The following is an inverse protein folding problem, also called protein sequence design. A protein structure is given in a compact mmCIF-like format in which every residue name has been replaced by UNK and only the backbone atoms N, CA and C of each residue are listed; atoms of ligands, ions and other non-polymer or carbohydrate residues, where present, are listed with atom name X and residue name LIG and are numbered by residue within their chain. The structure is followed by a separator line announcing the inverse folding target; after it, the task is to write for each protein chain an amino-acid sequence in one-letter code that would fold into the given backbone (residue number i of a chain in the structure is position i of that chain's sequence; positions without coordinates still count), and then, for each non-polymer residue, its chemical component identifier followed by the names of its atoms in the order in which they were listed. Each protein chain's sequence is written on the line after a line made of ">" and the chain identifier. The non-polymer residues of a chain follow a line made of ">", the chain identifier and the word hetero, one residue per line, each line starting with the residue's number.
data_IF_179567536953
#
_entry.id   IF_179567536953
#
_cell.length_a   1.000
_cell.length_b   1.000
_cell.length_c   1.000
_cell.angle_alpha   90.00
_cell.angle_beta   90.00
_cell.angle_gamma   90.00
#
_symmetry.space_group_name_H-M   'P 1'
#
loop_
_entity.id
_entity.type
_entity.pdbx_description
1 polymer ?
#
# COMPACT_ATOMS: atom_id res chain seq x y z
N UNK A 1 -11.37 -16.75 16.34
CA UNK A 1 -9.68 -16.40 15.22
C UNK A 1 -9.37 -15.17 15.22
N UNK A 2 -8.27 -14.25 14.75
CA UNK A 2 -7.96 -13.14 14.87
C UNK A 2 -8.46 -13.24 13.35
N UNK A 3 -8.96 -12.04 12.92
CA UNK A 3 -9.48 -12.02 11.25
C UNK A 3 -8.38 -11.16 10.65
N UNK A 4 -8.53 -11.78 9.41
CA UNK A 4 -7.30 -11.65 8.49
C UNK A 4 -7.69 -10.71 7.26
N UNK A 5 -6.57 -9.72 7.16
CA UNK A 5 -6.99 -9.12 6.05
C UNK A 5 -6.04 -8.39 5.38
N UNK A 6 -5.81 -8.24 3.90
CA UNK A 6 -4.65 -8.14 2.93
C UNK A 6 -5.08 -7.28 2.03
N UNK A 7 -3.76 -6.39 1.46
CA UNK A 7 -4.41 -5.63 0.79
C UNK A 7 -2.99 -5.35 -0.32
N UNK A 8 -3.10 -5.91 -1.92
CA UNK A 8 -2.08 -5.96 -2.93
C UNK A 8 -2.55 -5.16 -3.79
N UNK A 9 -1.19 -4.83 -4.27
CA UNK A 9 -1.08 -3.64 -5.14
C UNK A 9 0.03 -3.82 -5.83
N UNK A 10 -0.77 -3.63 -7.53
CA UNK A 10 0.45 -3.75 -8.36
C UNK A 10 0.14 -2.68 -9.61
N UNK A 11 1.40 -2.07 -9.52
CA UNK A 11 1.05 -1.08 -10.94
C UNK A 11 2.39 -1.35 -11.78
N UNK A 12 2.03 -1.40 -12.70
CA UNK A 12 2.75 -1.66 -14.45
C UNK A 12 2.52 0.04 -14.96
N UNK A 13 1.80 0.58 -15.04
CA UNK A 13 1.68 1.69 -15.67
C UNK A 13 1.34 1.65 -17.31
N UNK A 14 0.65 0.42 -17.47
CA UNK A 14 0.76 0.05 -18.70
C UNK A 14 0.25 1.18 -20.21
N UNK A 15 1.05 1.82 -20.99
CA UNK A 15 0.85 2.64 -21.97
C UNK A 15 1.67 3.65 -21.29
N UNK A 16 1.99 4.05 -20.30
CA UNK A 16 3.19 5.33 -20.24
C UNK A 16 3.96 5.03 -20.74
N UNK A 17 5.12 6.52 -20.37
CA UNK A 17 6.35 5.77 -20.33
C UNK A 17 7.31 5.58 -19.58
N UNK A 18 6.44 5.58 -18.49
CA UNK A 18 6.98 4.92 -16.99
C UNK A 18 6.96 3.11 -16.82
N UNK A 19 6.14 2.68 -17.87
CA UNK A 19 5.86 1.07 -17.64
C UNK A 19 7.05 0.35 -17.03
N UNK A 20 5.92 -0.55 -16.16
CA UNK A 20 7.26 -1.45 -15.84
C UNK A 20 6.39 -3.18 -16.50
N UNK A 21 7.23 -4.02 -15.83
CA UNK A 21 6.44 -5.35 -16.18
C UNK A 21 6.95 -6.03 -15.02
N UNK A 22 5.86 -7.13 -14.53
CA UNK A 22 6.06 -8.04 -13.28
C UNK A 22 5.05 -7.43 -12.17
N UNK A 23 5.19 -6.27 -12.04
CA UNK A 23 4.26 -5.87 -10.83
C UNK A 23 2.74 -6.37 -10.69
N UNK A 24 2.00 -6.73 -11.18
CA UNK A 24 1.13 -7.74 -11.89
C UNK A 24 0.94 -9.39 -11.41
N UNK A 25 2.19 -9.98 -11.93
CA UNK A 25 2.50 -11.18 -11.63
C UNK A 25 3.38 -11.47 -10.10
N UNK A 26 3.65 -10.32 -9.16
CA UNK A 26 4.09 -10.07 -8.09
C UNK A 26 3.09 -10.10 -7.35
N UNK A 27 1.70 -9.16 -7.47
CA UNK A 27 0.45 -9.68 -6.98
C UNK A 27 0.06 -10.89 -6.47
N UNK A 28 -0.16 -11.43 -8.21
CA UNK A 28 -0.97 -12.97 -7.81
C UNK A 28 0.11 -13.89 -7.47
N UNK A 29 1.57 -13.88 -7.73
CA UNK A 29 2.37 -14.58 -6.77
C UNK A 29 2.06 -14.55 -4.87
N UNK A 30 1.97 -13.20 -4.81
CA UNK A 30 1.76 -12.74 -3.05
C UNK A 30 0.49 -13.01 -2.86
N UNK A 31 -0.58 -13.21 -3.48
CA UNK A 31 -1.81 -13.60 -3.17
C UNK A 31 -1.73 -14.47 -3.06
N UNK A 32 -1.23 -16.00 -4.30
CA UNK A 32 -1.11 -17.11 -3.80
C UNK A 32 -0.32 -17.43 -2.46
N UNK A 33 0.74 -17.12 -2.26
CA UNK A 33 1.51 -17.14 -1.01
C UNK A 33 0.81 -17.24 0.43
N UNK A 34 -0.10 -16.16 0.49
CA UNK A 34 -0.81 -15.82 1.62
C UNK A 34 -1.86 -16.37 1.49
N UNK A 35 -3.09 -16.75 0.84
CA UNK A 35 -3.38 -17.68 0.57
C UNK A 35 -2.83 -19.39 1.35
N UNK A 36 -2.11 -19.76 1.27
CA UNK A 36 -1.23 -20.65 1.80
C UNK A 36 -0.73 -20.42 2.95
N UNK A 37 -0.86 -19.19 3.29
CA UNK A 37 -0.72 -18.65 5.19
C UNK A 37 -2.23 -18.66 5.83
N UNK A 38 -3.09 -18.52 5.19
CA UNK A 38 -4.21 -18.68 5.88
C UNK A 38 -4.62 -17.39 5.55
N UNK A 39 -4.78 -16.40 5.16
CA UNK A 39 -5.40 -15.10 4.24
C UNK A 39 -6.69 -15.46 3.05
N UNK A 40 -7.82 -15.07 3.29
CA UNK A 40 -8.65 -15.36 2.22
C UNK A 40 -8.80 -15.17 1.39
N UNK A 41 -9.58 -14.78 0.16
CA UNK A 41 -9.45 -14.23 -1.08
C UNK A 41 -10.67 -14.02 -1.15
N UNK A 42 -11.78 -13.35 -0.53
CA UNK A 42 -13.30 -12.80 -0.46
C UNK A 42 -12.69 -11.66 -0.28
N UNK A 43 -13.79 -11.44 -0.88
CA UNK A 43 -14.04 -9.50 -0.76
C UNK A 43 -14.09 -8.69 0.48
N UNK A 44 -14.09 -9.69 1.72
CA UNK A 44 -14.37 -8.75 3.07
C UNK A 44 -12.76 -8.60 3.30
N UNK A 45 -11.72 -9.48 2.88
CA UNK A 45 -10.59 -10.03 3.69
C UNK A 45 -9.49 -9.51 2.80
N UNK A 46 -9.74 -9.87 1.31
CA UNK A 46 -8.65 -9.02 0.46
C UNK A 46 -9.26 -7.93 -0.41
N UNK A 47 -8.68 -7.02 -0.52
CA UNK A 47 -8.51 -6.08 -2.25
C UNK A 47 -7.52 -6.20 -2.46
N UNK A 48 -7.55 -6.13 -3.83
CA UNK A 48 -6.30 -6.10 -5.15
C UNK A 48 -6.81 -5.28 -5.81
N UNK A 49 -5.56 -4.26 -5.69
CA UNK A 49 -5.94 -2.89 -6.76
C UNK A 49 -4.48 -3.30 -7.69
N UNK A 50 -4.91 -2.72 -9.21
CA UNK A 50 -4.20 -3.29 -10.33
C UNK A 50 -4.51 -2.89 -11.48
N UNK A 51 -3.47 -2.03 -12.58
CA UNK A 51 -3.94 -1.26 -13.31
C UNK A 51 -4.23 -1.60 -15.09
N UNK A 52 -4.38 -3.23 -14.97
CA UNK A 52 -4.78 -4.00 -15.85
C UNK A 52 -6.25 -4.24 -15.49
N UNK A 53 -7.01 -4.13 -14.21
CA UNK A 53 -8.36 -4.21 -14.30
C UNK A 53 -8.95 -2.92 -13.82
N UNK A 54 -10.08 -2.92 -14.94
CA UNK A 54 -10.71 -1.81 -15.56
C UNK A 54 -12.27 -1.67 -14.18
N UNK A 55 -12.19 -1.69 -13.29
CA UNK A 55 -12.93 -0.98 -12.14
C UNK A 55 -12.59 0.42 -11.36
N UNK A 56 -13.28 -0.37 -10.19
CA UNK A 56 -13.10 0.87 -9.03
C UNK A 56 -12.06 0.71 -8.29
N UNK A 57 -11.14 -0.70 -8.57
CA UNK A 57 -10.20 -0.77 -7.99
C UNK A 57 -9.11 -0.28 -8.00
N UNK A 58 -8.74 0.47 -9.98
CA UNK A 58 -7.86 0.86 -10.58
C UNK A 58 -7.31 1.82 -9.63
N UNK A 59 -5.80 1.54 -9.85
CA UNK A 59 -4.55 2.38 -8.85
C UNK A 59 -4.34 4.05 -8.68
N UNK A 60 -5.06 3.97 -8.26
CA UNK A 60 -5.53 5.92 -8.52
C UNK A 60 -4.99 6.48 -6.96
N UNK A 61 -4.25 7.64 -6.87
CA UNK A 61 -3.47 7.44 -5.22
C UNK A 61 -4.75 7.93 -4.05
N UNK A 62 -6.04 7.97 -4.79
CA UNK A 62 -7.04 8.02 -3.95
C UNK A 62 -7.48 6.75 -3.60
N UNK A 63 -7.44 5.83 -4.57
CA UNK A 63 -7.98 4.12 -4.07
C UNK A 63 -7.10 3.59 -3.34
N UNK A 64 -5.62 4.08 -3.65
CA UNK A 64 -4.53 3.72 -2.35
C UNK A 64 -5.18 3.64 -1.36
N UNK A 65 -5.12 5.01 -0.63
CA UNK A 65 -4.99 5.43 0.39
C UNK A 65 -6.60 4.96 1.05
N UNK A 66 -7.88 4.80 0.57
CA UNK A 66 -9.05 4.17 0.95
C UNK A 66 -8.84 2.99 1.38
N UNK A 67 -7.92 2.00 0.08
CA UNK A 67 -7.79 0.83 0.27
C UNK A 67 -7.00 0.50 1.89
N UNK A 68 -5.64 1.62 2.02
CA UNK A 68 -5.22 1.45 3.36
C UNK A 68 -5.70 1.48 4.42
N UNK A 69 -6.37 2.82 4.44
CA UNK A 69 -7.94 2.86 5.59
C UNK A 69 -8.91 1.60 5.81
N UNK A 70 -9.00 1.23 4.82
CA UNK A 70 -9.96 -0.51 5.07
C UNK A 70 -9.10 -1.24 5.71
N UNK A 71 -7.57 -1.05 4.71
CA UNK A 71 -6.91 -2.29 6.07
C UNK A 71 -6.84 -2.40 7.37
N UNK A 72 -6.39 -1.46 7.59
CA UNK A 72 -6.45 -1.20 9.14
C UNK A 72 -7.59 -0.65 9.88
N UNK A 73 -8.73 -0.79 9.35
CA UNK A 73 -9.85 -0.05 10.12
C UNK A 73 -10.60 -0.96 11.36
N UNK A 74 -9.98 -2.40 11.53
CA UNK A 74 -10.36 -2.75 12.62
C UNK A 74 -9.72 -3.66 13.27
N UNK A 75 -9.82 -3.82 14.59
CA UNK A 75 -9.53 -4.21 15.54
C UNK A 75 -9.44 -5.69 15.99
N UNK A 76 -8.28 -6.32 16.48
CA UNK A 76 -8.33 -8.06 16.52
C UNK A 76 -7.82 -8.45 14.87
N UNK A 77 -6.97 -7.65 14.41
CA UNK A 77 -6.86 -8.00 12.82
C UNK A 77 -5.42 -7.96 12.28
N UNK A 78 -5.06 -9.54 11.84
CA UNK A 78 -3.59 -9.40 11.06
C UNK A 78 -3.45 -9.06 10.19
N UNK A 79 -3.34 -7.75 9.58
CA UNK A 79 -3.30 -7.30 8.29
C UNK A 79 -2.00 -7.71 7.24
N UNK A 80 -2.37 -7.51 6.40
CA UNK A 80 -1.09 -8.04 5.26
C UNK A 80 -0.88 -7.12 4.28
N UNK A 81 0.06 -5.91 3.88
CA UNK A 81 0.00 -4.88 2.89
C UNK A 81 1.19 -5.65 2.01
N UNK A 82 1.01 -5.95 0.98
CA UNK A 82 1.87 -5.97 -0.30
C UNK A 82 2.02 -4.73 -1.46
N UNK A 83 2.92 -3.85 -1.99
CA UNK A 83 2.92 -3.17 -2.37
C UNK A 83 4.21 -3.42 -4.05
N UNK A 84 3.93 -3.74 -4.75
CA UNK A 84 5.51 -4.08 -6.51
C UNK A 84 4.63 -2.90 -7.41
N UNK A 85 5.63 -1.85 -7.15
CA UNK A 85 5.36 -0.49 -8.30
C UNK A 85 6.86 0.22 -8.48
N UNK A 86 6.14 1.63 -8.68
CA UNK A 86 7.62 2.46 -8.82
C UNK A 86 7.42 2.80 -7.24
N UNK A 87 8.82 3.28 -6.62
CA UNK A 87 8.99 4.38 -5.48
C UNK A 87 9.81 5.00 -5.95
N UNK A 88 9.52 6.69 -5.61
CA UNK A 88 10.00 7.84 -5.98
C UNK A 88 10.75 8.53 -4.44
N UNK A 89 11.53 9.62 -5.06
CA UNK A 89 11.53 10.64 -3.82
C UNK A 89 10.96 12.19 -4.00
N UNK A 90 10.62 12.62 -3.00
CA UNK A 90 10.26 14.29 -3.39
C UNK A 90 10.64 14.99 -2.05
N UNK A 91 10.61 16.50 -2.67
CA UNK A 91 11.19 17.24 -0.85
C UNK A 91 10.75 17.18 -0.42
N UNK A 92 11.36 17.15 1.00
CA UNK A 92 10.83 17.34 1.99
C UNK A 92 10.50 18.79 2.62
N UNK A 93 9.22 19.41 2.76
CA UNK A 93 9.00 20.66 2.59
C UNK A 93 8.87 21.08 4.05
N UNK A 94 8.92 20.18 5.31
CA UNK A 94 9.08 20.63 6.64
C UNK A 94 10.69 20.34 7.21
N UNK A 95 11.59 19.84 5.93
CA UNK A 95 13.10 19.89 6.48
C UNK A 95 12.72 18.57 8.04
N UNK A 96 12.05 17.87 8.54
CA UNK A 96 12.62 16.91 9.80
C UNK A 96 13.04 15.52 8.95
N UNK A 97 13.30 15.44 7.10
CA UNK A 97 14.10 14.18 7.00
C UNK A 97 15.69 14.51 7.23
N UNK A 98 16.51 13.37 7.86
CA UNK A 98 17.83 13.91 7.72
C UNK A 98 18.57 13.84 5.66
N UNK A 99 17.61 13.50 4.79
CA UNK A 99 17.96 13.50 3.66
C UNK A 99 17.53 15.08 3.28
N UNK A 100 16.42 15.57 3.35
CA UNK A 100 15.88 16.59 3.11
C UNK A 100 14.61 16.33 1.81
N UNK A 101 14.74 14.50 1.62
CA UNK A 101 13.74 13.93 1.19
C UNK A 101 12.97 12.90 1.61
N UNK A 102 11.56 12.74 1.21
CA UNK A 102 10.48 11.84 1.50
C UNK A 102 10.54 10.91 0.46
N UNK A 103 10.95 9.49 0.45
CA UNK A 103 10.43 8.59 -0.11
C UNK A 103 8.91 8.35 -0.21
N UNK A 104 8.86 7.98 -1.93
CA UNK A 104 7.16 7.84 -2.13
C UNK A 104 6.84 6.66 -2.66
N UNK A 105 5.32 5.89 -2.77
CA UNK A 105 4.84 5.04 -3.70
C UNK A 105 4.26 5.54 -4.72
N UNK A 106 4.36 5.39 -6.04
CA UNK A 106 4.05 6.29 -6.77
C UNK A 106 2.29 5.49 -7.42
N UNK A 107 1.36 6.13 -7.28
CA UNK A 107 0.38 5.64 -8.10
C UNK A 107 -0.05 5.83 -9.57
N UNK A 108 -0.83 5.24 -9.96
CA UNK A 108 -1.33 5.24 -11.69
C UNK A 108 -1.46 6.41 -11.84
N UNK A 109 -1.80 7.54 -11.21
CA UNK A 109 -2.41 8.71 -12.00
C UNK A 109 -1.33 9.84 -11.14
N UNK A 110 -0.21 9.60 -10.69
CA UNK A 110 0.76 10.48 -10.16
C UNK A 110 0.86 11.74 -10.88
N UNK A 111 1.11 11.47 -12.08
CA UNK A 111 1.41 12.94 -12.99
C UNK A 111 0.14 14.10 -12.99
N UNK A 112 -0.93 13.56 -12.58
CA UNK A 112 -1.94 14.64 -12.32
C UNK A 112 -2.50 14.81 -10.91
N UNK A 113 -2.10 13.86 -9.89
CA UNK A 113 -2.07 13.44 -8.58
C UNK A 113 -1.05 13.86 -7.32
N UNK A 114 -0.01 13.53 -8.17
CA UNK A 114 1.49 13.31 -7.23
C UNK A 114 1.69 11.90 -6.82
N UNK A 115 2.47 11.69 -5.97
CA UNK A 115 3.06 11.24 -5.29
C UNK A 115 2.84 10.91 -4.15
N UNK A 116 2.36 9.51 -3.15
CA UNK A 116 2.33 9.77 -1.84
C UNK A 116 3.52 9.30 -0.78
N UNK A 117 4.26 10.15 -0.36
CA UNK A 117 4.61 10.30 0.64
C UNK A 117 4.91 9.62 1.86
N UNK A 118 6.02 9.31 2.27
CA UNK A 118 6.29 8.20 3.62
C UNK A 118 5.34 8.79 5.23
N UNK A 119 5.05 10.13 5.11
CA UNK A 119 4.72 10.67 6.26
C UNK A 119 3.27 9.62 5.98
N UNK A 120 2.26 10.35 4.66
CA UNK A 120 1.26 10.47 4.45
C UNK A 120 1.23 8.71 4.30
N UNK A 121 1.68 7.85 4.35
CA UNK A 121 1.97 6.63 4.16
C UNK A 121 2.16 5.82 5.97
N UNK A 122 2.54 7.13 6.41
CA UNK A 122 3.13 6.29 7.91
C UNK A 122 1.47 6.36 8.77
N UNK A 123 0.82 7.85 8.78
CA UNK A 123 -0.19 8.23 9.19
C UNK A 123 -1.40 6.95 8.60
N UNK A 124 -1.67 6.86 8.14
CA UNK A 124 -2.17 5.62 7.49
C UNK A 124 -2.00 4.79 7.59
N UNK A 125 -1.04 3.85 7.21
CA UNK A 125 -0.65 2.80 7.92
C UNK A 125 0.03 2.26 9.51
N UNK A 126 0.63 3.12 9.92
CA UNK A 126 1.03 3.13 11.41
C UNK A 126 -0.01 3.86 12.43
N UNK A 127 0.14 4.89 12.23
CA UNK A 127 -0.74 5.67 13.21
C UNK A 127 -2.03 5.38 13.64
N UNK A 128 -2.99 5.05 12.22
CA UNK A 128 -4.53 4.50 11.94
C UNK A 128 -4.32 3.36 12.63
N UNK A 129 -3.26 2.01 12.69
CA UNK A 129 -3.40 0.79 13.22
C UNK A 129 -3.43 0.81 14.58
N UNK A 130 -4.65 -0.30 14.80
CA UNK A 130 -5.54 -0.86 16.12
C UNK A 130 -3.92 -1.46 17.09
N UNK A 131 -4.23 -1.06 18.42
CA UNK A 131 -2.83 -1.70 19.49
C UNK A 131 -3.21 -2.87 19.36
N UNK A 132 -4.16 -3.61 19.10
CA UNK A 132 -4.45 -5.06 19.05
C UNK A 132 -4.36 -5.60 17.93
N UNK A 133 -3.94 -4.81 16.93
CA UNK A 133 -3.55 -5.53 15.20
C UNK A 133 -2.20 -5.27 15.09
N UNK A 134 -2.10 -6.18 14.07
CA UNK A 134 -0.64 -6.55 13.52
C UNK A 134 -0.37 -5.97 12.39
N UNK A 135 0.50 -5.63 11.33
CA UNK A 135 0.49 -5.21 10.64
C UNK A 135 1.81 -5.47 9.84
N UNK A 136 1.60 -6.48 8.79
CA UNK A 136 2.98 -7.03 7.70
C UNK A 136 3.29 -6.21 6.83
N UNK A 137 4.07 -5.94 6.07
CA UNK A 137 3.81 -5.31 5.40
C UNK A 137 5.33 -5.66 4.11
N UNK A 138 5.03 -5.53 2.48
CA UNK A 138 6.06 -5.56 2.17
C UNK A 138 6.39 -4.54 0.73
N UNK A 139 7.59 -4.30 0.71
CA UNK A 139 7.56 -3.34 -0.63
C UNK A 139 8.36 -3.23 -1.27
N UNK A 140 7.95 -4.01 -2.63
CA UNK A 140 8.54 -3.89 -3.95
C UNK A 140 8.83 -2.67 -4.69
N UNK A 141 9.55 -1.91 -4.48
CA UNK A 141 9.46 -0.51 -5.04
C UNK A 141 11.33 0.05 -5.02
N UNK A 142 11.58 0.54 -5.48
CA UNK A 142 12.83 1.30 -5.49
C UNK A 142 12.71 2.34 -3.83
N UNK A 143 14.08 2.98 -3.03
CA UNK A 143 13.71 3.64 -2.07
C UNK A 143 12.52 3.41 -1.17
N UNK A 144 12.59 1.75 -1.01
CA UNK A 144 11.66 1.47 0.45
C UNK A 144 12.01 1.16 2.08
N UNK A 145 12.94 1.80 2.03
CA UNK A 145 13.72 1.71 2.95
C UNK A 145 13.75 2.65 4.19
N UNK A 146 13.23 3.65 3.82
CA UNK A 146 12.54 4.66 4.96
C UNK A 146 10.97 5.00 4.57
N UNK A 147 10.47 4.51 4.20
CA UNK A 147 8.66 5.00 3.32
C UNK A 147 8.01 4.94 4.52
N UNK A 148 7.90 4.38 5.76
CA UNK A 148 7.00 4.26 7.04
C UNK A 148 7.93 4.69 8.31
N UNK A 149 9.07 5.46 8.34
CA UNK A 149 9.62 6.31 9.31
C UNK A 149 9.73 5.11 10.62
N UNK A 150 9.89 4.15 10.45
CA UNK A 150 9.98 2.90 11.41
C UNK A 150 10.90 3.56 12.62
N UNK A 151 10.81 3.43 13.77
CA UNK A 151 11.92 3.56 14.79
C UNK A 151 12.92 2.26 14.76
N UNK A 152 12.62 1.20 14.43
CA UNK A 152 13.69 -0.21 14.58
C UNK A 152 13.97 -0.15 13.23
N UNK A 153 15.32 -0.39 12.18
CA UNK A 153 15.72 -1.58 11.05
C UNK A 153 16.83 -2.00 11.58
N UNK A 154 16.88 -3.21 10.99
CA UNK A 154 17.74 -4.24 11.08
C UNK A 154 17.67 -4.70 9.36
N UNK A 155 19.24 -4.80 9.82
CA UNK A 155 20.15 -5.22 8.05
C UNK A 155 20.87 -6.78 7.91
N UNK A 156 20.89 -7.32 7.10
CA UNK A 156 21.68 -8.65 6.85
C UNK A 156 23.35 -7.98 6.26
N UNK A 157 24.13 -8.60 6.84
CA UNK A 157 25.63 -8.19 6.09
C UNK A 157 25.81 -9.75 5.07
N UNK A 158 26.77 -9.37 4.25
CA UNK A 158 27.37 -10.85 3.90
C UNK A 158 27.39 -11.76 3.85
N UNK A 159 28.05 -11.90 5.52
CA UNK A 159 27.87 -12.77 6.57
C UNK A 159 26.57 -13.72 7.10
N UNK A 160 25.56 -13.07 6.51
CA UNK A 160 24.01 -13.49 7.36
C UNK A 160 24.14 -12.53 8.54
N UNK A 161 24.71 -12.03 9.30
CA UNK A 161 24.90 -11.00 10.45
C UNK A 161 23.76 -10.66 10.69
N UNK A 162 22.74 -10.09 11.53
CA UNK A 162 21.62 -8.88 11.47
C UNK A 162 22.13 -8.00 12.55
N UNK A 163 22.35 -6.91 11.92
CA UNK A 163 22.52 -5.49 12.75
C UNK A 163 21.57 -4.51 12.68
N UNK A 164 21.18 -3.61 14.03
CA UNK A 164 20.08 -2.76 13.74
C UNK A 164 20.94 -1.74 13.03
N UNK A 165 20.42 -0.77 12.89
CA UNK A 165 20.90 0.33 12.02
C UNK A 165 20.07 1.96 12.17
N UNK A 166 21.14 2.13 12.55
CA UNK A 166 20.62 3.60 12.61
C UNK A 166 19.88 4.30 11.24
N UNK A 167 18.83 5.35 11.72
CA UNK A 167 17.93 6.00 10.62
C UNK A 167 18.99 6.79 9.79
N UNK A 168 19.68 7.55 10.33
CA UNK A 168 20.93 8.42 9.75
C UNK A 168 21.89 7.60 8.76
N UNK A 169 22.39 6.49 9.19
CA UNK A 169 22.93 5.64 8.77
C UNK A 169 22.68 5.91 6.97
N UNK A 170 21.27 5.39 7.24
CA UNK A 170 20.27 4.57 5.63
C UNK A 170 20.37 5.31 5.01
N UNK A 171 20.32 7.29 5.24
CA UNK A 171 20.35 8.37 3.87
C UNK A 171 21.58 8.04 3.23
N UNK A 172 22.63 8.24 3.84
CA UNK A 172 24.04 8.16 3.12
C UNK A 172 24.20 6.77 2.24
N UNK A 173 23.34 5.50 2.37
CA UNK A 173 23.33 4.55 1.48
C UNK A 173 22.40 4.43 0.36
N UNK A 174 21.19 5.09 0.52
CA UNK A 174 20.42 5.07 -0.59
C UNK A 174 20.51 6.00 -1.78
N UNK A 175 21.63 7.55 -0.97
CA UNK A 175 22.20 8.17 -1.91
C UNK A 175 22.76 7.65 -3.64
N UNK A 176 23.49 6.32 -3.05
CA UNK A 176 24.14 5.79 -4.19
C UNK A 176 23.35 4.67 -5.32
N UNK A 177 22.36 4.60 -4.83
CA UNK A 177 21.04 3.66 -5.69
C UNK A 177 20.43 4.31 -7.06
N UNK A 178 20.30 5.70 -6.94
CA UNK A 178 19.50 6.48 -7.26
C UNK A 178 19.65 6.37 -8.99
N UNK A 179 20.33 5.66 -9.19
CA UNK A 179 20.48 5.43 -11.17
C UNK A 179 19.21 5.57 -12.21
N UNK A 180 18.21 4.94 -11.60
CA UNK A 180 16.70 4.82 -12.03
C UNK A 180 15.49 5.68 -11.80
N UNK A 181 16.11 6.90 -10.88
CA UNK A 181 15.18 7.80 -10.54
C UNK A 181 13.41 8.47 -10.63
N UNK A 182 12.32 8.22 -10.62
CA UNK A 182 11.48 9.78 -11.13
C UNK A 182 11.89 10.30 -9.83
N UNK A 183 13.15 11.49 -10.46
CA UNK A 183 13.30 12.66 -9.71
C UNK A 183 12.67 13.99 -10.24
N UNK A 184 11.76 14.14 -9.15
CA UNK A 184 10.97 15.38 -9.84
C UNK A 184 9.28 15.07 -9.61
N UNK A 185 8.42 15.47 -9.01
CA UNK A 185 7.07 15.08 -8.44
C UNK A 185 6.47 15.76 -7.27
N UNK A 186 5.45 16.75 -7.79
CA UNK A 186 4.73 17.92 -6.66
C UNK A 186 4.02 16.64 -5.75
N UNK A 187 4.08 17.43 -4.39
CA UNK A 187 3.75 16.82 -3.41
C UNK A 187 2.27 16.39 -2.99
N UNK A 188 1.44 15.41 -2.64
CA UNK A 188 -0.18 15.33 -2.14
C UNK A 188 -0.41 16.82 -0.91
N UNK A 189 -1.64 17.59 -1.91
CA UNK A 189 -1.83 18.56 -0.77
C UNK A 189 -3.16 18.44 0.17
N UNK A 190 -2.60 18.37 1.31
CA UNK A 190 -3.37 17.64 2.28
C UNK A 190 -4.83 18.31 2.33
N UNK A 191 -4.52 19.57 2.56
CA UNK A 191 -5.79 19.93 2.52
C UNK A 191 -7.03 20.21 1.63
N UNK A 192 -6.97 20.32 0.66
CA UNK A 192 -8.31 20.90 -0.10
C UNK A 192 -8.69 18.85 -0.61
N UNK A 193 -7.73 18.47 -0.94
CA UNK A 193 -8.30 16.94 -0.61
C UNK A 193 -8.83 15.78 0.28
N UNK A 194 -8.43 16.79 1.70
CA UNK A 194 -8.96 15.82 2.48
C UNK A 194 -10.64 15.36 2.05
N UNK A 195 -11.46 16.44 1.52
CA UNK A 195 -12.30 16.24 1.36
C UNK A 195 -12.64 15.46 0.10
N UNK A 196 -12.34 15.88 -0.77
CA UNK A 196 -12.34 14.81 -1.92
C UNK A 196 -11.79 12.83 -1.49
N UNK A 197 -10.95 12.59 -0.81
CA UNK A 197 -10.26 11.30 -0.08
C UNK A 197 -11.30 10.96 0.55
N UNK A 198 -11.98 11.76 1.40
CA UNK A 198 -13.23 11.21 2.22
C UNK A 198 -13.76 11.42 1.40
N UNK A 199 -14.51 11.73 0.94
CA UNK A 199 -15.77 11.17 0.17
C UNK A 199 -15.74 10.29 -1.11
N UNK A 200 -14.87 10.18 -2.09
CA UNK A 200 -14.60 8.62 -2.46
C UNK A 200 -13.89 7.66 -1.59
N UNK A 201 -13.35 7.76 -0.49
CA UNK A 201 -13.12 6.89 0.32
C UNK A 201 -14.46 6.43 0.80
N UNK A 202 -15.64 7.12 0.92
CA UNK A 202 -16.95 6.66 1.07
C UNK A 202 -17.45 5.61 0.20
N UNK A 203 -17.15 6.32 -1.35
CA UNK A 203 -17.82 5.66 -2.39
C UNK A 203 -16.95 4.40 -2.30
N UNK A 204 -15.64 4.03 -2.27
CA UNK A 204 -14.90 2.89 -1.96
C UNK A 204 -15.89 2.32 -1.50
N UNK A 205 -15.55 2.40 0.09
CA UNK A 205 -15.98 1.58 1.48
C UNK A 205 -17.78 1.46 1.22
N UNK A 206 -18.10 2.03 0.45
CA UNK A 206 -19.94 1.81 0.13
C UNK A 206 -19.88 0.46 -1.04
N UNK A 207 -19.00 0.69 -1.94
CA UNK A 207 -19.02 -0.22 -2.99
C UNK A 207 -18.47 -1.60 -2.19
N UNK A 208 -17.70 -1.92 -1.26
CA UNK A 208 -17.39 -2.63 -0.78
C UNK A 208 -18.44 -3.56 0.12
N UNK A 209 -19.16 -2.39 0.76
CA UNK A 209 -20.87 -2.44 1.53
C UNK A 209 -21.69 -3.10 0.52
N UNK A 210 -22.14 -2.96 -0.35
CA UNK A 210 -22.90 -3.43 -1.40
C UNK A 210 -22.25 -5.00 -1.51
N UNK A 211 -21.13 -5.29 -2.26
CA UNK A 211 -20.44 -6.82 -2.16
C UNK A 211 -20.51 -7.19 -0.21
N UNK A 212 -20.94 -6.76 0.57
CA UNK A 212 -21.27 -7.21 1.68
C UNK A 212 -22.52 -8.13 1.69
N UNK A 213 -23.62 -7.39 0.81
CA UNK A 213 -24.88 -8.14 0.86
C UNK A 213 -25.27 -8.63 -0.38
N UNK A 214 -24.55 -8.74 -1.54
CA UNK A 214 -24.67 -9.51 -2.71
C UNK A 214 -24.97 -11.11 -2.58
N UNK A 215 -23.45 -11.33 -1.76
CA UNK A 215 -23.21 -12.82 -1.18
C UNK A 215 -23.89 -13.56 -0.20
N UNK A 216 -24.83 -13.64 0.38
CA UNK A 216 -25.53 -13.59 1.42
C UNK A 216 -26.83 -14.13 1.24
N UNK A 217 -26.82 -15.84 0.55
CA UNK A 217 -28.10 -16.56 0.28
C UNK A 217 -28.99 -16.40 -0.90
N UNK A 218 -29.41 -17.52 -1.70
CA UNK A 218 -30.09 -18.22 -1.08
C UNK A 218 -30.04 -19.54 -1.51
N UNK A 219 -29.42 -20.60 -0.33
CA UNK A 219 -29.81 -21.88 -0.29
C UNK A 219 -30.93 -22.49 1.04
N UNK A 220 -32.75 -22.45 0.32
CA UNK A 220 -33.30 -22.81 0.85
C UNK A 220 -33.69 -24.15 0.01
N UNK A 221 -33.96 -24.76 1.13
CA UNK A 221 -34.96 -26.21 0.63
C UNK A 221 -35.49 -26.33 0.37
N UNK A 222 -35.78 -27.54 -0.81
CA UNK A 222 -37.09 -27.99 -1.25
C UNK A 222 -37.26 -29.18 -0.58
N UNK A 223 -38.12 -29.01 0.70
CA UNK A 223 -39.23 -29.91 1.64
C UNK A 223 -40.41 -29.53 0.61
N UNK A 224 -40.75 -31.10 0.29
CA UNK A 224 -42.46 -31.23 0.06
C UNK A 224 -43.40 -30.16 0.53
N UNK A 225 -44.17 -30.18 -0.37
CA UNK A 225 -45.57 -30.80 -0.59
C UNK A 225 -45.75 -31.67 -1.88
#
# INVERSE_FOLDING_TARGET
>A
MQRRKSLLIGINYTGSDNALKGCHEDVDNVAEFIKYRGYEDGPHDQLVLRDDLEDDYYPTGHNLLAAIDWLVSEENTICFFHYSGHGGQIDDPQGRHPSGLLDTIVPVDFEENGQIDSDTLHQHLVSRLHPSSSLFLILDCCHSGSTLQLPFIYRSDDGGNVQQVDAEGIGKHLMKDAKHLITGGFSFNKEAQTRDLYAGATSLFRSLKHRRQATGLETDDFTQE
#
